data_IF_130519048050
#
_entry.id   IF_130519048050
#
_cell.length_a   1.000
_cell.length_b   1.000
_cell.length_c   1.000
_cell.angle_alpha   90.00
_cell.angle_beta   90.00
_cell.angle_gamma   90.00
#
_symmetry.space_group_name_H-M   'P 1'
#
loop_
_entity.id
_entity.type
_entity.pdbx_description
1 polymer ?
#
# COMPACT_ATOMS: atom_id res chain seq x y z
N UNK A 1 -10.00 -9.83 6.45
CA UNK A 1 -10.08 -9.58 4.95
C UNK A 1 -9.05 -8.40 5.35
N UNK A 2 -7.86 -8.21 4.75
CA UNK A 2 -6.73 -7.21 5.38
C UNK A 2 -6.61 -5.75 3.81
N UNK A 3 -8.18 -5.73 3.72
CA UNK A 3 -8.77 -4.82 2.54
C UNK A 3 -9.59 -3.49 3.43
N UNK A 4 -9.64 -2.53 3.00
CA UNK A 4 -9.84 -1.10 3.02
C UNK A 4 -11.26 -0.73 2.22
N UNK A 5 -11.91 0.25 2.65
CA UNK A 5 -12.89 1.11 1.23
C UNK A 5 -13.17 2.53 2.13
N UNK A 6 -12.23 2.87 1.39
CA UNK A 6 -13.17 4.23 1.17
C UNK A 6 -13.66 5.45 0.19
N UNK A 7 -13.93 6.50 0.05
CA UNK A 7 -14.40 7.31 -0.73
C UNK A 7 -13.05 8.04 -1.54
N UNK A 8 -13.34 8.63 -2.43
CA UNK A 8 -12.28 8.87 -3.57
C UNK A 8 -11.70 10.12 -3.00
N UNK A 9 -12.22 10.95 -2.11
CA UNK A 9 -11.89 12.18 -1.75
C UNK A 9 -10.82 12.00 -0.60
N UNK A 10 -10.83 10.61 0.39
CA UNK A 10 -9.78 9.98 1.29
C UNK A 10 -8.76 10.17 0.49
N UNK A 11 -8.59 9.24 -0.51
CA UNK A 11 -7.37 8.31 -1.41
C UNK A 11 -6.16 9.46 -1.23
N UNK A 12 -6.16 10.71 -1.31
CA UNK A 12 -4.92 11.71 -1.13
C UNK A 12 -3.98 11.50 0.21
N UNK A 13 -4.77 11.60 1.36
CA UNK A 13 -5.06 11.24 2.61
C UNK A 13 -4.35 9.85 3.32
N UNK A 14 -5.07 9.41 2.91
CA UNK A 14 -5.16 7.62 3.49
C UNK A 14 -3.86 6.70 2.83
N UNK A 15 -3.59 6.49 1.42
CA UNK A 15 -2.59 6.10 1.06
C UNK A 15 -1.07 6.74 1.62
N UNK A 16 -1.03 8.24 1.87
CA UNK A 16 0.05 9.05 2.11
C UNK A 16 0.26 8.27 3.73
N UNK A 17 -0.40 8.40 4.66
CA UNK A 17 -0.20 8.09 5.93
C UNK A 17 0.00 6.71 5.90
N UNK A 18 -0.64 5.62 5.40
CA UNK A 18 -0.53 4.59 5.10
C UNK A 18 0.83 3.88 4.52
N UNK A 19 1.24 4.57 3.36
CA UNK A 19 2.67 4.29 3.27
C UNK A 19 4.16 4.58 3.47
N UNK A 20 3.63 5.98 4.65
CA UNK A 20 4.88 6.60 5.66
C UNK A 20 5.05 5.56 7.00
N UNK A 21 4.15 4.95 7.49
CA UNK A 21 4.34 4.29 8.56
C UNK A 21 4.52 2.39 7.92
N UNK A 22 4.62 2.78 6.00
CA UNK A 22 4.98 1.33 6.02
C UNK A 22 6.71 1.39 5.20
N UNK A 23 7.38 2.91 5.82
CA UNK A 23 8.35 3.23 5.53
C UNK A 23 8.62 3.84 4.22
N UNK A 24 8.23 4.56 3.39
CA UNK A 24 8.63 4.96 2.64
C UNK A 24 8.89 6.55 2.50
N UNK A 25 9.75 6.82 1.93
CA UNK A 25 9.95 8.40 2.00
C UNK A 25 9.28 9.33 1.27
N UNK A 26 9.39 10.60 1.24
CA UNK A 26 7.92 11.17 0.76
C UNK A 26 7.73 11.83 -0.55
N UNK A 27 9.05 11.96 -1.39
CA UNK A 27 9.40 11.36 -3.16
C UNK A 27 8.25 10.21 -3.33
N UNK A 28 8.71 8.67 -2.70
CA UNK A 28 7.90 7.77 -2.71
C UNK A 28 6.45 7.47 -2.70
N UNK A 29 6.57 8.33 -1.60
CA UNK A 29 4.61 8.49 -1.71
C UNK A 29 4.11 9.00 -2.64
N UNK A 30 4.33 11.08 -3.06
CA UNK A 30 3.84 11.74 -3.46
C UNK A 30 4.15 10.89 -5.30
N UNK A 31 4.98 10.01 -5.36
CA UNK A 31 5.21 9.72 -6.87
C UNK A 31 4.41 8.40 -6.87
N UNK A 32 3.68 7.43 -5.62
CA UNK A 32 2.63 6.14 -6.10
C UNK A 32 1.48 7.19 -6.10
N UNK A 33 0.76 8.19 -5.19
CA UNK A 33 -0.12 8.71 -5.55
C UNK A 33 -0.43 9.71 -6.89
N UNK A 34 0.38 10.53 -7.10
CA UNK A 34 0.21 11.14 -8.16
C UNK A 34 0.11 10.34 -9.40
N UNK A 35 1.10 8.93 -9.64
CA UNK A 35 0.80 8.28 -10.55
C UNK A 35 -0.50 7.64 -10.79
N UNK A 36 -1.04 6.78 -9.81
CA UNK A 36 -2.40 6.41 -9.39
C UNK A 36 -3.63 6.99 -9.09
N UNK A 37 -3.39 8.23 -9.24
CA UNK A 37 -4.80 9.47 -9.51
C UNK A 37 -5.76 8.97 -9.74
N UNK A 38 -4.91 9.66 -11.40
CA UNK A 38 -5.90 9.81 -12.88
C UNK A 38 -6.88 8.10 -13.08
N UNK A 39 -6.52 7.16 -12.44
CA UNK A 39 -7.01 5.83 -12.28
C UNK A 39 -8.09 5.90 -11.43
N UNK A 40 -7.46 6.06 -10.39
CA UNK A 40 -8.73 6.18 -8.68
C UNK A 40 -9.88 6.96 -9.08
N UNK A 41 -9.60 8.06 -9.50
CA UNK A 41 -10.70 9.59 -9.65
C UNK A 41 -11.57 9.54 -10.60
N UNK A 42 -11.22 8.07 -11.48
CA UNK A 42 -12.79 7.05 -12.06
C UNK A 42 -13.89 6.79 -11.39
N UNK A 43 -13.33 6.61 -10.45
CA UNK A 43 -14.25 5.86 -9.28
C UNK A 43 -15.06 6.57 -8.12
N UNK A 44 -15.89 6.43 -7.46
CA UNK A 44 -16.94 6.85 -6.20
C UNK A 44 -15.80 6.22 -5.14
N UNK A 45 -15.39 5.06 -4.84
CA UNK A 45 -15.11 4.74 -3.79
C UNK A 45 -13.89 3.91 -4.67
N UNK A 46 -12.83 3.12 -3.70
CA UNK A 46 -11.66 2.54 -3.80
C UNK A 46 -11.71 1.55 -2.44
N UNK A 47 -11.32 0.43 -2.92
CA UNK A 47 -10.29 -0.76 -2.45
C UNK A 47 -9.35 -0.90 -2.39
N UNK A 48 -8.62 -0.94 -0.98
CA UNK A 48 -7.21 -0.89 -1.21
C UNK A 48 -6.76 -2.15 -0.38
N UNK A 49 -6.11 -2.94 -0.46
CA UNK A 49 -5.32 -3.80 -0.38
C UNK A 49 -4.20 -3.64 -0.47
N UNK A 50 -2.86 -4.25 0.43
CA UNK A 50 -1.61 -4.13 0.41
C UNK A 50 -1.04 -5.96 -0.17
N UNK A 51 -0.46 -6.39 -1.10
CA UNK A 51 0.28 -7.52 -0.63
C UNK A 51 0.94 -7.56 0.36
N UNK A 52 1.27 -9.05 1.15
CA UNK A 52 2.05 -9.04 1.79
C UNK A 52 3.48 -9.34 1.46
N UNK A 53 4.72 -8.78 2.24
CA UNK A 53 6.09 -9.08 1.20
C UNK A 53 6.20 -10.33 1.09
N UNK A 54 6.31 -11.45 1.87
CA UNK A 54 6.78 -12.25 2.21
C UNK A 54 6.10 -13.25 0.79
N UNK A 55 4.73 -13.52 0.65
CA UNK A 55 3.74 -13.52 -0.45
C UNK A 55 4.52 -12.93 -2.15
N UNK A 56 4.61 -11.65 -2.30
CA UNK A 56 5.15 -10.98 -2.99
C UNK A 56 6.92 -11.44 -3.53
N UNK A 57 7.61 -11.74 -2.61
CA UNK A 57 9.01 -12.34 -2.75
C UNK A 57 9.08 -13.79 -3.21
N UNK A 58 8.02 -14.70 -2.91
CA UNK A 58 8.04 -15.89 -3.39
C UNK A 58 7.53 -16.01 -4.68
N UNK A 59 6.76 -15.02 -5.35
CA UNK A 59 6.20 -15.06 -6.43
C UNK A 59 7.08 -14.10 -7.56
N UNK A 60 7.63 -13.03 -6.57
CA UNK A 60 8.82 -12.35 -7.48
C UNK A 60 10.10 -12.16 -7.00
N UNK A 61 11.12 -13.05 -7.43
CA UNK A 61 12.23 -13.17 -5.87
C UNK A 61 13.09 -11.85 -6.42
N UNK A 62 13.53 -11.28 -5.66
CA UNK A 62 14.72 -10.03 -6.32
C UNK A 62 15.84 -10.23 -5.32
N UNK A 63 17.25 -10.56 -6.73
CA UNK A 63 18.40 -10.90 -5.72
C UNK A 63 19.21 -9.45 -6.49
N UNK A 64 19.93 -9.07 -5.12
CA UNK A 64 20.69 -7.88 -5.21
C UNK A 64 21.85 -8.39 -4.62
N UNK A 65 23.26 -7.40 -5.46
CA UNK A 65 24.82 -7.73 -4.85
C UNK A 65 25.00 -6.07 -4.47
N UNK A 66 25.90 -5.86 -4.13
CA UNK A 66 25.90 -6.55 -2.26
C UNK A 66 24.67 -7.01 -1.86
N UNK A 67 24.45 -7.72 -0.71
CA UNK A 67 23.07 -8.22 -0.24
C UNK A 67 22.75 -6.95 0.52
N UNK A 68 21.55 -5.94 0.55
CA UNK A 68 20.79 -5.36 1.61
C UNK A 68 20.91 -5.92 2.84
N UNK A 69 21.29 -4.86 3.78
CA UNK A 69 20.79 -5.10 5.30
C UNK A 69 18.97 -5.37 5.46
N UNK A 70 18.54 -4.77 4.81
CA UNK A 70 16.87 -4.60 5.07
C UNK A 70 16.37 -4.24 3.47
N UNK A 71 15.24 -5.11 3.06
CA UNK A 71 14.30 -4.55 1.76
C UNK A 71 12.76 -4.81 2.49
N UNK A 72 12.59 -3.40 1.92
CA UNK A 72 10.87 -2.88 2.41
C UNK A 72 10.04 -3.01 0.71
N UNK A 73 9.77 -3.95 0.72
CA UNK A 73 8.61 -3.86 -0.65
C UNK A 73 7.52 -3.69 -0.39
N UNK A 74 6.61 -2.56 -0.53
CA UNK A 74 4.84 -2.03 -0.90
C UNK A 74 4.55 -2.73 -1.97
N UNK A 75 3.45 -3.08 -2.17
CA UNK A 75 2.75 -3.81 -3.43
C UNK A 75 1.43 -3.39 -3.14
N UNK A 76 0.50 -2.53 -3.65
CA UNK A 76 -0.66 -2.17 -3.15
C UNK A 76 -1.61 -2.56 -4.51
N UNK A 77 -2.31 -3.14 -4.38
CA UNK A 77 -3.49 -3.19 -4.98
C UNK A 77 -5.20 -2.44 -4.91
N UNK A 78 -5.61 -2.00 -5.81
CA UNK A 78 -6.53 -1.36 -6.17
C UNK A 78 -7.64 -1.64 -6.90
N UNK A 79 -8.86 -1.52 -6.38
CA UNK A 79 -9.97 -1.51 -7.23
C UNK A 79 -11.39 -0.43 -6.76
N UNK A 80 -11.71 0.17 -8.38
CA UNK A 80 -13.10 0.82 -8.43
C UNK A 80 -14.21 0.08 -8.04
N UNK A 81 -15.18 0.46 -6.70
CA UNK A 81 -16.34 -0.07 -6.25
C UNK A 81 -17.26 0.89 -6.50
N UNK A 82 -18.64 0.86 -6.99
CA UNK A 82 -19.53 0.94 -7.02
C UNK A 82 -20.29 1.02 -5.69
N UNK A 83 -21.50 2.36 -5.58
CA UNK A 83 -21.79 2.83 -4.62
C UNK A 83 -22.73 1.50 -4.35
N UNK A 84 -23.56 0.78 -5.03
CA UNK A 84 -24.57 -0.22 -4.95
C UNK A 84 -24.04 -1.41 -4.43
N UNK A 85 -22.52 -1.68 -4.73
CA UNK A 85 -21.93 -2.50 -3.99
C UNK A 85 -21.17 -2.36 -2.97
N UNK A 86 -21.25 -1.55 -2.03
CA UNK A 86 -20.55 -0.84 -1.02
C UNK A 86 -21.06 -1.68 0.30
N UNK A 87 -22.32 -2.14 0.10
CA UNK A 87 -23.10 -3.14 1.41
C UNK A 87 -21.88 -4.46 1.62
N UNK A 88 -22.05 -4.85 0.60
CA UNK A 88 -21.18 -6.00 0.39
C UNK A 88 -19.51 -5.97 1.13
N UNK A 89 -18.65 -4.36 1.36
CA UNK A 89 -17.50 -4.32 1.61
C UNK A 89 -18.03 -3.55 3.47
N UNK A 90 -18.91 -3.98 4.10
CA UNK A 90 -19.04 -2.95 5.52
C UNK A 90 -17.73 -3.29 6.41
N UNK A 91 -17.43 -4.65 6.09
CA UNK A 91 -16.10 -4.66 6.90
C UNK A 91 -15.29 -3.99 6.88
N UNK A 92 -14.81 -4.04 5.48
CA UNK A 92 -13.90 -2.96 4.61
C UNK A 92 -13.51 -1.50 5.42
N UNK A 93 -15.00 -0.55 5.23
CA UNK A 93 -15.37 0.48 5.74
C UNK A 93 -14.95 0.38 7.07
N UNK A 94 -14.91 -0.42 7.94
CA UNK A 94 -14.89 -0.18 9.12
C UNK A 94 -13.11 -0.47 9.36
N UNK A 95 -12.41 -1.16 8.67
CA UNK A 95 -11.02 -1.22 8.52
C UNK A 95 -10.64 0.26 8.48
N UNK A 96 -11.13 0.13 7.51
CA UNK A 96 -10.63 2.35 7.09
C UNK A 96 -10.41 3.41 8.11
N UNK A 97 -11.27 3.12 9.35
CA UNK A 97 -11.50 4.19 10.29
C UNK A 97 -10.46 3.45 11.58
N UNK A 98 -9.79 2.42 11.23
CA UNK A 98 -8.36 2.01 12.35
C UNK A 98 -7.36 2.78 11.98
N UNK A 99 -6.44 3.00 12.71
CA UNK A 99 -5.08 3.38 12.96
C UNK A 99 -4.27 3.13 11.99
N UNK A 100 -3.96 3.57 11.12
CA UNK A 100 -2.97 2.87 9.35
C UNK A 100 -1.59 2.12 10.57
N UNK A 101 -0.97 2.17 11.14
CA UNK A 101 -0.15 1.15 11.69
C UNK A 101 -0.35 -0.07 11.50
N UNK A 102 -1.19 -0.66 11.62
CA UNK A 102 -1.72 -2.11 11.34
C UNK A 102 -1.53 -2.32 10.37
N UNK A 103 -0.73 -1.48 8.85
CA UNK A 103 -0.82 -2.20 7.73
C UNK A 103 0.82 -2.48 7.89
N UNK A 104 1.81 -2.10 8.59
CA UNK A 104 2.94 -2.98 8.85
C UNK A 104 2.72 -4.30 9.08
N UNK A 105 2.35 -4.87 10.03
CA UNK A 105 1.63 -6.59 10.17
C UNK A 105 1.45 -6.96 9.08
N UNK A 106 0.06 -6.46 8.51
CA UNK A 106 -0.26 -7.09 7.01
C UNK A 106 0.81 -7.15 6.02
N UNK A 107 1.54 -6.20 5.70
CA UNK A 107 2.66 -6.40 4.64
C UNK A 107 4.07 -7.07 5.59
N UNK A 108 4.45 -7.05 6.47
CA UNK A 108 5.07 -7.70 7.18
C UNK A 108 6.37 -6.84 6.82
N UNK A 109 6.83 -5.65 6.49
CA UNK A 109 7.79 -4.81 6.64
C UNK A 109 8.21 -4.28 7.93
N UNK A 110 9.54 -3.98 8.08
CA UNK A 110 10.22 -2.89 9.54
C UNK A 110 10.54 -1.65 9.11
N UNK A 111 9.56 -0.75 9.08
CA UNK A 111 9.68 0.48 8.98
C UNK A 111 10.95 1.14 9.87
N UNK A 112 11.37 0.35 11.12
CA UNK A 112 12.43 0.99 12.16
C UNK A 112 13.59 0.71 11.07
N UNK A 113 14.50 -0.40 10.42
CA UNK A 113 15.38 -0.92 9.59
C UNK A 113 15.31 -0.14 8.29
N UNK A 114 14.22 0.25 7.96
CA UNK A 114 13.60 0.94 6.00
C UNK A 114 13.93 2.53 6.45
N UNK A 115 13.83 2.97 7.91
CA UNK A 115 14.38 4.49 8.43
C UNK A 115 15.95 4.79 8.54
N UNK A 116 17.07 3.23 9.02
CA UNK A 116 18.16 3.26 9.33
C UNK A 116 19.00 3.73 8.47
N UNK A 117 19.69 5.33 8.11
CA UNK A 117 20.36 5.43 7.18
C UNK A 117 21.78 4.76 7.23
N UNK A 118 22.39 4.09 8.30
CA UNK A 118 23.82 3.50 8.51
C UNK A 118 23.28 1.99 7.61
N UNK A 119 22.31 1.79 7.08
CA UNK A 119 22.07 0.42 6.56
C UNK A 119 21.78 0.60 5.02
N UNK A 120 22.72 -0.31 4.05
CA UNK A 120 22.31 -0.30 3.18
C UNK A 120 20.63 -0.90 3.01
N UNK A 121 19.69 0.00 2.20
CA UNK A 121 18.63 -0.18 2.11
C UNK A 121 17.75 -0.25 0.51
N UNK A 122 17.12 -1.27 0.87
CA UNK A 122 16.41 -1.67 -0.96
C UNK A 122 14.85 -1.09 -0.46
N UNK A 123 14.31 -0.36 -1.45
CA UNK A 123 13.05 0.02 -1.36
C UNK A 123 12.34 -0.22 -2.45
N UNK A 124 11.36 -1.06 -2.42
CA UNK A 124 10.74 -1.28 -3.82
C UNK A 124 8.96 -0.91 -3.34
N UNK A 125 8.42 -0.10 -4.15
CA UNK A 125 7.18 0.29 -4.20
C UNK A 125 6.54 -0.02 -5.36
N UNK A 126 5.01 -0.36 -5.67
CA UNK A 126 4.39 -0.33 -6.67
C UNK A 126 2.68 -0.50 -6.64
N UNK A 127 1.70 -0.03 -7.17
CA UNK A 127 0.29 -0.06 -7.33
C UNK A 127 0.25 -1.33 -8.16
N UNK A 128 -1.19 -1.94 -8.22
CA UNK A 128 -2.18 -2.88 -9.79
C UNK A 128 -3.23 -2.64 -9.13
N UNK A 129 -3.64 -2.08 -10.77
CA UNK A 129 -5.25 -2.10 -10.59
C UNK A 129 -5.94 -3.04 -11.13
N UNK A 130 -7.06 -3.44 -10.23
CA UNK A 130 -7.45 -4.91 -10.66
C UNK A 130 -8.72 -4.92 -11.16
N UNK A 131 -9.11 -5.28 -13.03
CA UNK A 131 -9.63 -4.61 -13.95
C UNK A 131 -10.32 -6.09 -13.91
N UNK A 132 -11.67 -6.08 -13.69
CA UNK A 132 -12.45 -6.92 -13.67
C UNK A 132 -13.95 -6.62 -15.27
#
# INVERSE_FOLDING_TARGET
>A
MDSIVIPVDKVTVYPDKSLKVLGLHTEARTSFITYWLPYIFKHEYIALRPVPQAAYERAASLCISPQPDVVTRVCMLFKGICKEHLANWANAQMQAEKNVAWWVDVVGVDPARAGDVTLLRVLEWGGMDILI
#
